data_IF_871223940049
#
_entry.id   IF_871223940049
#
_cell.length_a   1.000
_cell.length_b   1.000
_cell.length_c   1.000
_cell.angle_alpha   90.00
_cell.angle_beta   90.00
_cell.angle_gamma   90.00
#
_symmetry.space_group_name_H-M   'P 1'
#
loop_
_entity.id
_entity.type
_entity.pdbx_description
1 polymer ?
#
# COMPACT_ATOMS: atom_id res chain seq x y z
N UNK A 1 53.56 -11.53 8.39
CA UNK A 1 52.34 -11.58 7.25
C UNK A 1 51.68 -10.34 7.76
N UNK A 2 51.11 -8.76 7.41
CA UNK A 2 50.52 -8.04 7.64
C UNK A 2 48.88 -8.07 7.59
N UNK A 3 48.13 -8.71 7.82
CA UNK A 3 46.60 -8.97 7.12
C UNK A 3 46.01 -7.38 7.54
N UNK A 4 45.78 -6.69 6.26
CA UNK A 4 45.33 -5.59 6.38
C UNK A 4 44.13 -5.59 6.53
N UNK A 5 43.40 -5.49 7.64
CA UNK A 5 41.84 -5.34 7.83
C UNK A 5 41.52 -5.23 7.31
N UNK A 6 40.45 -5.10 6.34
CA UNK A 6 39.56 -4.83 5.41
C UNK A 6 38.99 -2.95 5.99
N UNK A 7 38.58 -2.32 5.47
CA UNK A 7 38.35 -1.12 6.52
C UNK A 7 36.56 -1.32 7.13
N UNK A 8 35.99 -2.33 6.17
CA UNK A 8 34.94 -2.43 6.74
C UNK A 8 34.43 -3.25 7.86
N UNK A 9 36.00 -3.60 8.67
CA UNK A 9 35.95 -4.73 9.88
C UNK A 9 36.24 -3.76 11.10
N UNK A 10 36.26 -2.34 10.62
CA UNK A 10 36.57 -1.22 11.69
C UNK A 10 34.80 -0.29 11.70
N UNK A 11 33.86 -0.74 11.36
CA UNK A 11 33.11 -0.09 11.40
C UNK A 11 32.19 -0.42 13.01
N UNK A 12 31.78 0.68 13.31
CA UNK A 12 30.91 0.68 14.50
C UNK A 12 29.72 -0.59 14.41
N UNK A 13 29.31 -1.01 15.65
CA UNK A 13 27.98 -1.83 15.72
C UNK A 13 26.88 -1.56 15.35
N UNK A 14 27.17 0.04 15.70
CA UNK A 14 25.61 1.09 15.65
C UNK A 14 25.54 1.57 14.01
N UNK A 15 27.12 1.83 13.10
CA UNK A 15 26.67 2.07 11.83
C UNK A 15 26.47 0.80 10.96
N UNK A 16 26.96 -0.38 11.21
CA UNK A 16 26.51 -1.71 10.91
C UNK A 16 25.18 -2.10 10.52
N UNK A 17 24.33 -1.76 12.53
CA UNK A 17 22.95 -1.73 12.31
C UNK A 17 22.16 -1.07 11.25
N UNK A 18 22.70 0.19 11.34
CA UNK A 18 21.82 1.42 10.77
C UNK A 18 21.72 0.59 9.11
N UNK A 19 22.82 0.37 8.77
CA UNK A 19 23.10 -0.02 7.33
C UNK A 19 22.26 -1.57 7.04
N UNK A 20 22.16 -2.42 8.04
CA UNK A 20 21.48 -3.52 7.63
C UNK A 20 19.73 -2.85 8.30
N UNK A 21 19.69 -2.07 8.89
CA UNK A 21 17.55 -1.58 9.19
C UNK A 21 17.72 -0.98 7.76
N UNK A 22 18.66 -0.33 6.69
CA UNK A 22 18.15 0.61 5.93
C UNK A 22 18.10 -0.77 4.74
N UNK A 23 18.34 -1.51 4.67
CA UNK A 23 18.22 -3.28 3.65
C UNK A 23 16.94 -4.10 4.32
N UNK A 24 16.05 -3.10 5.64
CA UNK A 24 15.08 -3.57 5.94
C UNK A 24 13.73 -2.66 4.85
N UNK A 25 14.29 -1.98 4.61
CA UNK A 25 13.39 -1.09 4.28
C UNK A 25 13.33 -1.59 2.66
N UNK A 26 12.25 -2.14 2.68
CA UNK A 26 11.79 -2.59 0.92
C UNK A 26 11.07 -0.97 0.44
N UNK A 27 12.20 -1.02 -0.09
CA UNK A 27 11.67 0.16 -0.82
C UNK A 27 11.13 1.44 -0.12
N UNK A 28 11.46 1.95 0.80
CA UNK A 28 10.94 3.01 1.92
C UNK A 28 11.59 3.88 1.46
N UNK A 29 12.95 3.98 0.57
CA UNK A 29 13.60 5.13 0.13
C UNK A 29 13.03 5.33 -0.96
N UNK A 30 12.68 4.85 -1.52
CA UNK A 30 11.84 4.78 -3.05
C UNK A 30 10.46 4.96 -2.98
N UNK A 31 9.89 4.98 -1.54
CA UNK A 31 8.56 5.20 -0.80
C UNK A 31 8.20 7.01 -0.42
N UNK A 32 9.44 7.94 -0.93
CA UNK A 32 8.78 8.80 -1.70
C UNK A 32 8.10 8.87 -2.98
N UNK A 33 8.52 7.79 -3.81
CA UNK A 33 7.24 7.38 -4.61
C UNK A 33 6.57 6.55 -4.08
N UNK A 34 5.14 6.91 -3.28
CA UNK A 34 4.39 6.35 -2.77
C UNK A 34 3.48 5.16 -4.26
N UNK A 35 4.36 4.80 -5.20
CA UNK A 35 4.25 3.48 -5.86
C UNK A 35 4.78 2.03 -5.39
N UNK A 36 5.58 2.35 -4.39
CA UNK A 36 6.40 1.05 -4.11
C UNK A 36 5.38 0.08 -3.21
N UNK A 37 4.37 0.82 -2.33
CA UNK A 37 3.50 -0.02 -1.51
C UNK A 37 2.37 -0.49 -2.27
N UNK A 38 2.03 -0.05 -3.43
CA UNK A 38 1.01 -0.10 -4.47
C UNK A 38 1.50 -0.71 -5.23
N UNK A 39 2.54 -1.42 -6.20
CA UNK A 39 2.83 -1.60 -6.71
C UNK A 39 2.82 -3.48 -6.99
N UNK A 40 2.21 -3.96 -7.78
CA UNK A 40 1.73 -5.25 -7.82
C UNK A 40 3.03 -5.76 -8.62
N UNK A 41 4.29 -5.67 -8.74
CA UNK A 41 5.07 -5.94 -8.42
C UNK A 41 6.19 -6.61 -7.94
N UNK A 42 6.20 -7.42 -7.44
CA UNK A 42 6.83 -8.30 -6.51
C UNK A 42 8.09 -8.23 -6.73
N UNK A 43 8.88 -7.63 -5.18
CA UNK A 43 9.95 -7.88 -5.53
C UNK A 43 10.84 -9.07 -5.84
N UNK A 44 12.22 -9.13 -6.20
CA UNK A 44 12.88 -10.35 -7.05
C UNK A 44 13.14 -10.54 -5.40
N UNK A 45 12.87 -12.20 -5.25
CA UNK A 45 13.37 -12.98 -4.52
C UNK A 45 14.90 -12.42 -3.48
N UNK A 46 15.49 -12.05 -3.91
CA UNK A 46 16.67 -11.95 -3.88
C UNK A 46 17.44 -10.48 -3.22
N UNK A 47 15.88 -9.56 -3.56
CA UNK A 47 15.90 -8.34 -2.95
C UNK A 47 14.76 -7.99 -2.00
N UNK A 48 14.58 -9.12 -1.31
CA UNK A 48 13.30 -8.71 -0.02
C UNK A 48 14.57 -9.08 1.16
N UNK A 49 14.20 -8.13 2.24
CA UNK A 49 14.57 -7.43 3.64
C UNK A 49 15.32 -8.69 4.21
N UNK A 50 14.08 -10.06 4.33
CA UNK A 50 14.87 -11.28 4.91
C UNK A 50 16.10 -11.70 4.37
N UNK A 51 16.24 -12.19 2.72
CA UNK A 51 17.22 -12.79 1.61
C UNK A 51 18.47 -11.50 2.49
N UNK A 52 18.33 -10.20 2.09
CA UNK A 52 19.23 -9.37 2.37
C UNK A 52 20.20 -9.61 3.84
N UNK A 53 18.87 -9.73 4.86
CA UNK A 53 19.70 -9.52 6.48
C UNK A 53 20.10 -10.85 6.38
N UNK A 54 19.84 -12.28 5.80
CA UNK A 54 20.45 -13.70 5.85
C UNK A 54 21.65 -13.42 5.07
N UNK A 55 21.85 -13.26 3.74
CA UNK A 55 22.84 -12.86 2.94
C UNK A 55 24.15 -12.04 4.33
N UNK A 56 23.49 -10.63 4.68
CA UNK A 56 24.86 -10.18 5.55
C UNK A 56 25.06 -10.69 6.46
N UNK A 57 24.45 -11.52 6.88
CA UNK A 57 24.74 -12.36 7.81
C UNK A 57 25.71 -13.82 7.87
N UNK A 58 26.07 -13.86 6.92
CA UNK A 58 27.32 -14.52 6.24
C UNK A 58 28.41 -14.51 5.16
N UNK A 59 28.59 -12.44 5.73
CA UNK A 59 29.88 -11.98 5.46
C UNK A 59 31.12 -12.34 6.14
N UNK A 60 30.54 -12.01 7.29
CA UNK A 60 31.57 -12.43 8.39
C UNK A 60 30.98 -12.53 9.85
N UNK A 61 31.53 -12.75 10.56
CA UNK A 61 31.40 -13.18 12.29
C UNK A 61 31.17 -12.27 12.71
N UNK A 62 31.74 -10.79 12.55
CA UNK A 62 31.54 -9.56 13.39
C UNK A 62 29.59 -9.54 12.59
N UNK A 63 29.65 -9.61 11.72
CA UNK A 63 28.30 -8.48 10.96
C UNK A 63 26.78 -10.07 11.35
N UNK A 64 27.54 -11.26 11.72
CA UNK A 64 26.93 -11.97 11.79
C UNK A 64 26.51 -11.64 13.08
N UNK A 65 27.25 -11.55 14.29
CA UNK A 65 26.83 -10.93 15.54
C UNK A 65 25.70 -9.88 15.61
N UNK A 66 25.78 -9.09 15.42
CA UNK A 66 25.31 -7.92 14.74
C UNK A 66 23.81 -8.22 14.59
N UNK A 67 23.60 -8.85 13.45
CA UNK A 67 22.10 -9.11 12.83
C UNK A 67 21.81 -10.37 13.90
N UNK A 68 22.33 -10.94 14.68
CA UNK A 68 21.76 -12.09 15.02
C UNK A 68 21.35 -11.74 16.73
N UNK A 69 22.06 -10.51 17.15
CA UNK A 69 21.67 -9.95 18.00
C UNK A 69 20.56 -8.81 17.99
N UNK A 70 20.08 -8.44 17.25
CA UNK A 70 19.42 -7.22 16.49
C UNK A 70 18.02 -7.89 16.43
N UNK A 71 17.20 -8.18 17.69
CA UNK A 71 15.48 -7.96 17.77
C UNK A 71 14.55 -7.41 16.64
N UNK A 72 15.02 -6.00 16.48
CA UNK A 72 14.58 -5.02 15.87
C UNK A 72 14.65 -4.96 14.28
N UNK A 73 15.33 -5.75 13.81
CA UNK A 73 16.32 -6.15 12.86
C UNK A 73 15.14 -7.48 12.21
N UNK A 74 15.16 -8.40 13.42
CA UNK A 74 14.01 -9.42 12.41
C UNK A 74 12.40 -9.18 12.80
N UNK A 75 11.94 -8.45 13.92
CA UNK A 75 11.09 -7.98 14.28
C UNK A 75 10.12 -7.31 12.35
N UNK A 76 11.18 -6.73 11.31
CA UNK A 76 11.14 -5.62 10.02
C UNK A 76 11.06 -6.90 9.19
N UNK A 77 11.40 -7.99 9.21
CA UNK A 77 11.52 -9.14 8.10
C UNK A 77 10.64 -10.50 8.06
N UNK A 78 9.52 -9.94 8.77
CA UNK A 78 8.56 -11.41 8.95
C UNK A 78 7.96 -11.28 7.11
N UNK A 79 8.80 -12.06 6.86
CA UNK A 79 8.17 -12.32 5.26
C UNK A 79 7.27 -13.63 4.96
N UNK A 80 6.27 -13.92 5.29
CA UNK A 80 5.13 -14.85 5.15
C UNK A 80 5.46 -16.16 4.35
N UNK A 81 6.04 -15.41 2.45
CA UNK A 81 6.03 -16.13 1.34
C UNK A 81 7.10 -16.63 1.75
N UNK A 82 8.38 -16.45 2.15
CA UNK A 82 9.86 -16.84 2.55
C UNK A 82 9.34 -17.68 3.37
N UNK A 83 9.17 -17.83 4.57
CA UNK A 83 9.20 -18.40 5.83
C UNK A 83 8.53 -19.48 5.95
N UNK A 84 7.22 -19.43 5.38
CA UNK A 84 6.31 -21.12 5.72
C UNK A 84 6.42 -21.73 4.59
N UNK A 85 7.31 -21.21 3.27
CA UNK A 85 8.22 -21.96 2.09
C UNK A 85 9.25 -23.22 2.65
N UNK A 86 9.63 -22.30 4.13
CA UNK A 86 11.02 -22.52 3.99
C UNK A 86 11.22 -23.54 5.39
N UNK A 87 11.78 -24.84 5.37
CA UNK A 87 11.93 -26.18 6.52
C UNK A 87 9.86 -26.27 6.90
N UNK A 88 9.36 -26.31 6.61
CA UNK A 88 7.83 -26.75 7.14
C UNK A 88 7.44 -25.32 8.52
N UNK A 89 7.83 -24.48 8.09
CA UNK A 89 7.54 -22.95 9.15
C UNK A 89 8.48 -22.82 10.66
N UNK A 90 10.00 -23.62 10.70
CA UNK A 90 10.68 -23.90 11.81
C UNK A 90 11.24 -22.48 11.81
N UNK A 91 11.39 -21.90 10.59
CA UNK A 91 12.61 -20.70 10.11
C UNK A 91 10.98 -19.55 10.55
N UNK A 92 9.86 -19.58 10.58
CA UNK A 92 8.66 -18.55 11.11
C UNK A 92 9.10 -18.47 12.38
N UNK A 93 8.87 -19.75 13.39
CA UNK A 93 9.26 -19.48 14.59
C UNK A 93 10.39 -18.99 15.23
N UNK A 94 11.48 -18.94 14.47
CA UNK A 94 12.84 -18.87 14.73
C UNK A 94 12.91 -17.16 14.58
N UNK A 95 12.46 -16.92 13.39
CA UNK A 95 12.63 -15.21 12.97
C UNK A 95 11.61 -14.77 14.38
N UNK A 96 10.42 -14.91 14.69
CA UNK A 96 9.49 -14.62 15.42
C UNK A 96 10.21 -14.42 16.89
N UNK A 97 11.03 -15.87 17.20
CA UNK A 97 11.66 -15.93 18.47
C UNK A 97 12.33 -14.81 18.62
N UNK A 98 13.50 -14.56 17.43
CA UNK A 98 14.40 -13.73 17.71
C UNK A 98 13.76 -11.91 17.72
N UNK A 99 12.42 -11.97 16.96
CA UNK A 99 12.01 -10.65 16.94
C UNK A 99 11.88 -10.06 18.41
N UNK A 100 11.78 -11.42 19.65
CA UNK A 100 11.47 -10.72 21.00
C UNK A 100 9.91 -10.06 21.36
N UNK A 101 10.17 -9.04 21.62
CA UNK A 101 9.16 -7.93 22.42
C UNK A 101 8.96 -6.75 21.24
N UNK A 102 9.95 -6.59 19.94
CA UNK A 102 10.01 -5.84 19.19
C UNK A 102 8.50 -5.82 17.96
N UNK A 103 8.12 -4.69 17.41
CA UNK A 103 7.10 -4.65 16.68
C UNK A 103 7.83 -5.30 15.17
N UNK A 104 6.38 -6.03 14.79
CA UNK A 104 6.06 -6.92 13.71
C UNK A 104 5.99 -5.83 12.24
N UNK A 105 6.58 -6.50 11.26
CA UNK A 105 6.80 -6.00 10.16
C UNK A 105 6.12 -7.16 9.13
N UNK A 106 5.02 -7.36 9.08
CA UNK A 106 4.62 -8.77 8.03
C UNK A 106 3.93 -8.46 6.56
N UNK A 107 4.71 -9.20 6.08
CA UNK A 107 4.56 -9.08 4.63
C UNK A 107 3.99 -10.72 4.16
N UNK A 108 3.41 -10.56 2.90
CA UNK A 108 3.60 -11.33 1.87
C UNK A 108 3.47 -11.44 0.82
N UNK A 109 4.07 -11.95 -0.11
CA UNK A 109 4.18 -11.72 -2.02
C UNK A 109 2.66 -12.60 -2.44
N UNK A 110 2.21 -11.89 -3.88
CA UNK A 110 1.07 -12.60 -4.52
C UNK A 110 0.69 -13.76 -4.82
N UNK A 111 1.69 -14.45 -4.27
CA UNK A 111 2.09 -16.04 -4.79
C UNK A 111 2.26 -17.20 -4.16
N UNK A 112 0.69 -17.48 -3.74
CA UNK A 112 0.50 -19.10 -3.43
C UNK A 112 0.55 -18.90 -1.97
N UNK A 113 -0.08 -18.26 -1.41
CA UNK A 113 -0.20 -18.08 0.19
C UNK A 113 -1.69 -18.89 0.69
N UNK A 114 -2.27 -19.90 0.01
CA UNK A 114 -3.88 -20.51 0.39
C UNK A 114 -3.15 -21.79 1.24
N UNK A 115 -1.90 -22.18 0.98
CA UNK A 115 -1.29 -23.40 1.80
C UNK A 115 -0.70 -23.08 3.30
N UNK A 116 -0.61 -21.39 3.30
CA UNK A 116 0.90 -20.57 4.67
C UNK A 116 -0.44 -19.96 5.62
N UNK A 117 -1.87 -20.02 5.02
CA UNK A 117 -2.85 -19.13 5.58
C UNK A 117 -3.08 -19.54 7.15
N UNK A 118 -2.98 -21.09 7.47
CA UNK A 118 -3.10 -21.24 8.97
C UNK A 118 -2.05 -20.84 9.80
N UNK A 119 -0.66 -20.46 9.25
CA UNK A 119 0.49 -20.08 9.88
C UNK A 119 0.32 -18.13 9.80
N UNK A 120 -0.48 -17.81 8.71
CA UNK A 120 -0.71 -16.32 9.29
C UNK A 120 -1.92 -15.92 9.75
N UNK A 121 -2.74 -17.15 10.48
CA UNK A 121 -3.72 -16.59 11.57
C UNK A 121 -3.49 -16.65 12.69
N UNK A 122 -2.48 -17.69 12.87
CA UNK A 122 -1.83 -18.23 14.00
C UNK A 122 -0.99 -16.65 14.69
N UNK A 123 0.08 -16.25 13.67
CA UNK A 123 0.71 -15.31 13.56
C UNK A 123 -0.07 -13.75 14.06
N UNK A 124 -1.14 -13.57 13.08
CA UNK A 124 -2.19 -12.39 13.53
C UNK A 124 -2.55 -12.62 15.01
N UNK A 125 -3.45 -13.81 15.31
CA UNK A 125 -3.82 -14.28 16.43
C UNK A 125 -3.00 -14.07 17.62
N UNK A 126 -1.68 -14.39 17.91
CA UNK A 126 -0.86 -14.28 18.73
C UNK A 126 -0.14 -13.08 19.44
N UNK A 127 0.03 -12.39 17.82
CA UNK A 127 0.85 -10.86 17.66
C UNK A 127 0.18 -9.79 17.61
N UNK A 128 -0.95 -9.63 17.33
CA UNK A 128 -1.85 -8.38 16.79
C UNK A 128 -1.26 -7.02 17.39
N UNK A 129 -1.26 -7.23 19.06
CA UNK A 129 -0.84 -6.00 19.61
C UNK A 129 0.58 -5.45 19.25
N UNK A 130 1.60 -6.45 18.49
CA UNK A 130 2.78 -5.87 17.90
C UNK A 130 3.08 -5.60 16.99
N UNK A 131 1.72 -5.69 15.82
CA UNK A 131 2.26 -6.03 14.26
C UNK A 131 1.40 -4.43 14.31
N UNK A 132 2.86 -3.69 13.86
CA UNK A 132 2.94 -2.48 13.29
C UNK A 132 2.48 -2.37 11.93
N UNK A 133 3.30 -2.94 11.04
CA UNK A 133 3.31 -2.57 9.73
C UNK A 133 2.13 -4.25 9.02
N UNK A 134 1.10 -4.52 8.46
CA UNK A 134 0.21 -5.27 7.22
C UNK A 134 0.34 -5.35 6.40
N UNK A 135 0.81 -6.18 5.28
CA UNK A 135 1.07 -6.16 4.31
C UNK A 135 0.61 -7.01 3.94
N UNK A 136 -0.50 -7.65 3.28
CA UNK A 136 -0.52 -9.25 3.22
C UNK A 136 -1.78 -8.97 1.99
N UNK A 137 -0.98 -9.84 0.92
CA UNK A 137 -2.19 -9.64 -0.01
C UNK A 137 -1.77 -11.59 -0.40
N UNK A 138 -3.05 -11.99 -0.88
CA UNK A 138 -3.36 -13.42 -0.90
C UNK A 138 -4.48 -13.87 -1.99
N UNK A 139 -4.22 -14.98 -2.54
CA UNK A 139 -5.04 -15.67 -3.24
C UNK A 139 -5.59 -16.88 -2.75
N UNK A 140 -7.02 -17.45 -2.24
CA UNK A 140 -7.61 -18.30 -1.49
C UNK A 140 -8.52 -18.78 -2.47
N UNK A 141 -8.58 -20.22 -2.32
CA UNK A 141 -9.82 -21.28 -3.18
C UNK A 141 -10.51 -20.94 -2.62
N UNK A 142 -12.05 -21.52 -3.22
CA UNK A 142 -13.34 -20.84 -2.48
C UNK A 142 -13.69 -21.45 -1.36
N UNK A 143 -13.51 -22.88 -1.15
CA UNK A 143 -14.07 -23.29 0.51
C UNK A 143 -12.84 -23.28 1.22
N UNK A 144 -11.79 -22.58 1.03
CA UNK A 144 -10.91 -21.93 2.16
C UNK A 144 -11.27 -20.70 3.29
N UNK A 145 -11.64 -19.71 1.15
CA UNK A 145 -11.57 -18.44 1.54
C UNK A 145 -12.74 -17.93 2.68
N UNK A 146 -13.48 -18.75 2.92
CA UNK A 146 -14.80 -18.54 3.73
C UNK A 146 -14.52 -18.79 4.83
N UNK A 147 -13.69 -19.85 5.58
CA UNK A 147 -13.43 -19.96 7.07
C UNK A 147 -12.27 -18.95 7.52
N UNK A 148 -11.38 -18.88 6.25
CA UNK A 148 -10.67 -17.79 6.32
C UNK A 148 -10.95 -16.28 6.80
N UNK A 149 -12.19 -15.66 6.17
CA UNK A 149 -12.80 -14.74 6.65
C UNK A 149 -13.57 -14.67 7.65
N UNK A 150 -13.94 -15.34 8.65
CA UNK A 150 -14.39 -15.15 9.56
C UNK A 150 -13.42 -15.34 10.70
N UNK A 151 -11.80 -15.91 10.57
CA UNK A 151 -10.87 -15.83 11.54
C UNK A 151 -9.96 -14.60 11.11
N UNK A 152 -9.75 -14.09 10.25
CA UNK A 152 -9.26 -12.74 10.15
C UNK A 152 -10.08 -11.97 10.16
N UNK A 153 -11.29 -11.92 9.46
CA UNK A 153 -12.53 -10.53 10.36
C UNK A 153 -12.01 -10.65 11.75
N UNK A 154 -12.51 -11.84 12.80
CA UNK A 154 -12.30 -12.13 14.15
C UNK A 154 -10.83 -11.35 14.55
N UNK A 155 -9.83 -11.28 14.01
CA UNK A 155 -9.00 -10.42 14.40
C UNK A 155 -8.86 -9.41 14.26
N UNK A 156 -8.75 -8.82 13.00
CA UNK A 156 -8.56 -7.76 12.13
C UNK A 156 -10.03 -6.64 13.16
N UNK A 157 -11.04 -7.16 14.22
CA UNK A 157 -11.70 -6.30 15.14
C UNK A 157 -11.60 -6.08 15.84
N UNK A 158 -10.26 -6.77 16.54
CA UNK A 158 -9.84 -6.19 17.88
C UNK A 158 -8.81 -4.91 17.17
N UNK A 159 -8.86 -3.89 18.66
CA UNK A 159 -8.43 -2.57 18.62
C UNK A 159 -7.05 -3.09 18.50
N UNK A 160 -6.41 -2.00 18.14
CA UNK A 160 -4.91 -1.57 17.87
C UNK A 160 -4.24 -0.15 18.41
N UNK A 161 -3.15 -0.70 19.32
CA UNK A 161 -2.92 0.86 19.82
C UNK A 161 -1.63 1.36 18.54
N UNK A 162 -0.96 0.23 17.74
CA UNK A 162 0.76 0.30 17.43
C UNK A 162 0.48 0.18 15.71
N UNK A 163 -0.43 -0.20 15.54
CA UNK A 163 -0.91 -0.21 14.06
C UNK A 163 -0.40 0.93 13.06
N UNK A 164 0.49 1.40 12.14
CA UNK A 164 0.87 2.20 11.34
C UNK A 164 0.55 2.21 9.92
N UNK A 165 0.46 0.74 9.66
CA UNK A 165 0.57 0.63 8.50
C UNK A 165 -0.63 -0.40 7.67
N UNK A 166 -1.29 -0.38 7.31
CA UNK A 166 -2.57 -2.04 6.93
C UNK A 166 -2.66 -1.87 5.19
N UNK A 167 -2.55 -2.80 4.70
CA UNK A 167 -3.21 -3.72 3.75
C UNK A 167 -3.34 -4.87 4.06
N UNK A 168 -4.36 -5.28 3.17
CA UNK A 168 -5.16 -6.83 3.50
C UNK A 168 -6.31 -7.01 1.58
N UNK A 169 -5.45 -7.58 1.56
CA UNK A 169 -6.37 -8.12 -0.06
C UNK A 169 -6.33 -9.90 0.03
N UNK A 170 -7.36 -9.96 -0.19
CA UNK A 170 -7.85 -11.93 -0.11
C UNK A 170 -8.47 -11.51 -1.60
N UNK A 171 -7.89 -12.14 -2.53
CA UNK A 171 -8.71 -12.67 -3.68
C UNK A 171 -8.76 -14.56 -3.49
N UNK A 172 -9.94 -14.42 -4.38
CA UNK A 172 -10.78 -16.14 -4.44
C UNK A 172 -10.70 -16.55 -5.59
N UNK A 173 -9.81 -17.38 -5.43
CA UNK A 173 -9.68 -18.04 -7.12
C UNK A 173 -10.16 -18.61 -7.99
N UNK A 174 -10.58 -18.36 -8.77
CA UNK A 174 -11.75 -18.72 -10.24
C UNK A 174 -13.00 -17.71 -9.96
N UNK A 175 -12.66 -16.23 -8.76
CA UNK A 175 -13.56 -15.29 -8.89
C UNK A 175 -12.83 -13.96 -9.26
N UNK A 176 -13.10 -13.64 -10.11
CA UNK A 176 -11.97 -12.48 -10.52
C UNK A 176 -12.77 -10.80 -9.53
N UNK A 177 -13.92 -11.41 -9.19
CA UNK A 177 -14.99 -10.71 -8.60
C UNK A 177 -15.23 -10.44 -7.06
N UNK A 178 -14.97 -11.28 -5.94
CA UNK A 178 -15.41 -11.45 -4.69
C UNK A 178 -13.82 -10.90 -4.14
N UNK A 179 -13.66 -9.35 -4.02
CA UNK A 179 -12.93 -9.30 -2.69
C UNK A 179 -13.80 -9.61 -1.51
N UNK A 180 -12.50 -10.01 -0.78
CA UNK A 180 -13.39 -10.68 0.43
C UNK A 180 -13.74 -9.59 1.68
N UNK A 181 -15.14 -9.30 1.66
CA UNK A 181 -15.74 -8.76 2.61
C UNK A 181 -14.97 -8.64 4.32
N UNK A 182 -14.47 -8.06 4.53
CA UNK A 182 -14.20 -7.90 6.28
C UNK A 182 -15.10 -7.40 6.84
N UNK A 183 -15.86 -8.02 7.78
CA UNK A 183 -16.98 -7.35 8.85
C UNK A 183 -16.86 -6.32 9.32
N UNK A 184 -17.14 -5.04 9.62
CA UNK A 184 -16.70 -3.70 10.13
C UNK A 184 -17.13 -4.07 11.71
N UNK A 185 -16.95 -3.09 12.62
CA UNK A 185 -15.94 -2.38 12.71
C UNK A 185 -14.43 -2.69 12.67
N UNK A 186 -13.77 -2.41 11.24
CA UNK A 186 -12.16 -2.56 11.66
C UNK A 186 -11.70 -2.19 12.97
N UNK A 187 -10.61 -2.90 13.51
CA UNK A 187 -10.20 -2.11 14.55
C UNK A 187 -10.83 -1.91 15.97
N UNK A 188 -11.78 -2.05 15.92
CA UNK A 188 -13.12 -1.63 17.23
C UNK A 188 -13.05 -0.34 16.93
N UNK A 189 -12.77 -0.05 15.68
CA UNK A 189 -12.62 1.85 15.72
C UNK A 189 -11.77 2.71 16.08
N UNK A 190 -10.58 1.72 16.92
CA UNK A 190 -9.68 2.23 17.68
C UNK A 190 -8.32 1.84 16.90
N UNK A 191 -7.72 3.02 16.24
CA UNK A 191 -6.46 2.71 15.32
C UNK A 191 -5.91 3.95 15.55
N UNK A 192 -5.04 4.45 16.65
CA UNK A 192 -4.41 6.01 16.70
C UNK A 192 -3.23 5.82 16.10
N UNK A 193 -2.49 4.94 15.75
CA UNK A 193 -1.45 5.18 15.25
C UNK A 193 -1.54 4.81 13.42
N UNK A 194 -2.80 4.41 13.10
CA UNK A 194 -3.13 4.51 11.67
C UNK A 194 -2.83 5.78 10.69
N UNK A 195 -1.33 5.84 9.68
CA UNK A 195 -1.28 6.36 9.11
C UNK A 195 -1.50 5.92 7.45
N UNK A 196 -0.79 4.87 6.72
CA UNK A 196 -1.24 4.40 5.63
C UNK A 196 -2.36 3.27 5.69
N UNK A 197 -3.60 3.35 4.87
CA UNK A 197 -4.63 2.28 4.84
C UNK A 197 -4.38 1.70 2.94
N UNK A 198 -4.63 0.53 3.25
CA UNK A 198 -5.04 -0.08 1.77
C UNK A 198 -6.35 -1.09 1.88
N UNK A 199 -7.47 -0.81 1.16
CA UNK A 199 -8.09 -2.04 1.58
C UNK A 199 -9.40 -2.04 0.12
N UNK A 200 -9.22 -2.79 -0.76
CA UNK A 200 -10.33 -3.27 -1.45
C UNK A 200 -11.94 -3.66 -0.83
N UNK A 201 -11.99 -2.69 0.15
CA UNK A 201 -13.39 -3.36 0.80
C UNK A 201 -14.26 -2.01 1.18
N UNK A 202 -15.61 -1.99 0.99
CA UNK A 202 -16.55 -0.98 1.22
C UNK A 202 -16.46 -0.56 2.87
N UNK A 203 -15.09 0.24 3.35
CA UNK A 203 -15.34 0.57 4.56
C UNK A 203 -15.46 2.47 4.33
N UNK A 204 -16.05 2.95 3.29
CA UNK A 204 -16.98 4.11 3.04
C UNK A 204 -17.68 4.20 2.81
N UNK A 205 -18.18 3.54 3.08
CA UNK A 205 -20.34 3.18 3.33
C UNK A 205 -20.74 3.37 4.19
N UNK A 206 -20.22 3.14 5.77
CA UNK A 206 -20.88 2.71 6.56
C UNK A 206 -20.71 4.07 7.38
N UNK A 207 -22.06 4.30 8.41
CA UNK A 207 -22.55 5.88 8.74
C UNK A 207 -22.16 5.89 9.95
N UNK A 208 -20.85 4.78 10.56
CA UNK A 208 -20.29 4.85 11.80
C UNK A 208 -18.76 5.79 12.01
N UNK A 209 -19.01 6.89 12.31
CA UNK A 209 -17.12 7.41 12.04
C UNK A 209 -16.21 6.61 12.62
N UNK A 210 -16.13 6.32 11.96
CA UNK A 210 -13.78 5.75 11.97
C UNK A 210 -13.08 6.99 12.91
N UNK A 211 -12.95 6.98 13.88
CA UNK A 211 -12.27 8.21 14.44
C UNK A 211 -10.09 8.29 13.77
N UNK A 212 -9.58 6.90 13.43
CA UNK A 212 -8.73 6.84 12.83
C UNK A 212 -8.31 7.48 11.44
N UNK A 213 -9.42 7.86 10.43
CA UNK A 213 -9.64 7.94 9.38
C UNK A 213 -9.36 9.27 9.38
N UNK A 214 -9.16 10.61 10.63
CA UNK A 214 -8.91 11.59 10.59
C UNK A 214 -6.89 12.04 10.64
N UNK A 215 -6.17 10.48 10.57
CA UNK A 215 -5.04 10.81 11.09
C UNK A 215 -4.22 10.14 9.65
N UNK A 216 -4.87 9.60 8.74
CA UNK A 216 -4.46 9.29 7.58
C UNK A 216 -3.81 9.94 7.06
N UNK A 217 -2.35 9.63 6.69
CA UNK A 217 -1.59 10.14 5.68
C UNK A 217 -1.58 9.48 4.05
N UNK A 218 -1.49 8.63 4.05
CA UNK A 218 -1.80 7.15 2.63
C UNK A 218 -3.15 6.53 2.52
N UNK A 219 -3.65 6.75 1.81
CA UNK A 219 -4.84 6.06 1.27
C UNK A 219 -4.83 5.25 -0.30
N UNK A 220 -4.70 4.01 -0.02
CA UNK A 220 -5.23 3.41 -1.16
C UNK A 220 -6.78 2.83 -1.25
N UNK A 221 -7.73 2.85 -2.22
CA UNK A 221 -8.47 2.27 -2.61
C UNK A 221 -8.52 1.41 -3.89
N UNK A 222 -8.48 0.08 -3.33
CA UNK A 222 -8.60 -0.71 -4.80
C UNK A 222 -10.26 -0.93 -4.90
N UNK A 223 -10.90 0.11 -6.03
CA UNK A 223 -11.98 -0.40 -6.72
C UNK A 223 -12.54 -1.66 -7.45
N UNK A 224 -12.14 -3.11 -6.60
CA UNK A 224 -12.90 -4.27 -7.16
C UNK A 224 -14.30 -4.11 -6.87
N UNK A 225 -15.04 -5.30 -7.02
CA UNK A 225 -16.66 -5.13 -6.97
C UNK A 225 -16.73 -5.67 -5.65
N UNK A 226 -17.65 -5.16 -4.90
CA UNK A 226 -18.39 -4.24 -5.26
C UNK A 226 -18.01 -2.59 -4.90
N UNK A 227 -18.13 -1.93 -5.92
CA UNK A 227 -17.46 -0.76 -6.72
C UNK A 227 -18.20 0.14 -4.87
N UNK A 228 -17.38 1.39 -4.74
CA UNK A 228 -17.46 2.95 -4.36
C UNK A 228 -18.44 3.27 -5.44
N UNK A 229 -19.04 4.34 -4.31
CA UNK A 229 -20.27 5.29 -5.11
C UNK A 229 -19.07 6.21 -5.14
N UNK A 230 -18.78 7.41 -6.00
CA UNK A 230 -18.18 8.63 -6.12
C UNK A 230 -18.34 9.32 -4.68
N UNK A 231 -19.70 9.51 -4.80
CA UNK A 231 -19.99 10.47 -3.15
C UNK A 231 -19.52 9.54 -1.82
N UNK A 232 -19.36 8.32 -1.55
CA UNK A 232 -18.88 7.60 -0.56
C UNK A 232 -17.44 8.02 -0.74
N UNK A 233 -16.65 8.02 -1.22
CA UNK A 233 -15.40 8.43 -1.49
C UNK A 233 -15.36 9.90 -1.05
N UNK A 234 -15.88 10.57 -1.41
CA UNK A 234 -15.72 12.10 -1.35
C UNK A 234 -16.39 12.40 0.10
N UNK A 235 -17.48 11.88 0.41
CA UNK A 235 -17.91 12.14 2.04
C UNK A 235 -16.53 11.45 2.57
N UNK A 236 -15.64 10.29 2.55
CA UNK A 236 -14.70 9.73 3.27
C UNK A 236 -13.79 11.20 3.17
N UNK A 237 -13.22 11.39 2.10
CA UNK A 237 -12.42 11.92 1.75
C UNK A 237 -11.98 13.55 2.84
N UNK A 238 -13.65 14.18 2.89
CA UNK A 238 -13.77 15.45 4.09
C UNK A 238 -13.43 14.95 5.32
N UNK A 239 -13.21 13.89 6.08
CA UNK A 239 -12.89 13.52 7.29
C UNK A 239 -11.41 13.35 7.14
N UNK A 240 -10.72 13.54 6.25
CA UNK A 240 -8.71 13.03 5.98
C UNK A 240 -8.23 14.27 5.59
N UNK A 241 -8.34 15.10 6.47
CA UNK A 241 -7.78 16.79 6.21
C UNK A 241 -6.05 16.86 5.83
N UNK A 242 -5.43 15.43 7.26
CA UNK A 242 -3.79 15.33 6.93
C UNK A 242 -3.65 14.30 5.17
N UNK A 243 -4.64 14.25 4.92
CA UNK A 243 -3.80 13.11 3.87
C UNK A 243 -2.89 13.85 2.89
N UNK A 244 -1.54 13.13 2.87
CA UNK A 244 -0.64 13.07 1.90
C UNK A 244 -1.08 12.52 0.37
N UNK A 245 -1.32 11.33 0.41
CA UNK A 245 -1.11 10.27 -0.66
C UNK A 245 -2.38 9.83 -0.70
N UNK A 246 -3.50 10.47 -2.49
CA UNK A 246 -4.20 9.38 -2.35
C UNK A 246 -4.10 8.76 -3.57
N UNK A 247 -4.76 7.34 -3.59
CA UNK A 247 -3.91 6.23 -4.81
C UNK A 247 -5.88 5.68 -5.06
N UNK A 248 -6.63 5.79 -5.70
CA UNK A 248 -7.40 5.01 -5.99
C UNK A 248 -7.51 3.94 -7.66
N UNK A 249 -7.67 2.89 -7.71
CA UNK A 249 -7.73 2.42 -8.69
C UNK A 249 -9.11 1.34 -8.75
N UNK A 250 -9.41 0.68 -10.12
CA UNK A 250 -10.59 -0.21 -10.89
C UNK A 250 -11.15 0.50 -11.87
N UNK A 251 -12.51 -0.45 -12.05
CA UNK A 251 -13.32 -0.57 -13.69
C UNK A 251 -14.12 0.70 -13.48
N UNK A 252 -15.11 0.84 -12.78
CA UNK A 252 -16.23 1.86 -12.69
C UNK A 252 -16.50 2.14 -11.30
N UNK A 253 -16.22 3.30 -11.01
CA UNK A 253 -16.67 4.48 -10.48
C UNK A 253 -17.84 4.66 -11.11
N UNK A 254 -19.22 4.69 -10.27
CA UNK A 254 -20.56 4.73 -11.30
C UNK A 254 -20.84 6.11 -10.69
N UNK A 255 -20.92 7.18 -12.08
CA UNK A 255 -20.95 8.57 -11.75
C UNK A 255 -22.26 8.52 -11.39
N UNK A 256 -23.00 9.04 -10.10
CA UNK A 256 -23.89 9.90 -9.44
C UNK A 256 -24.26 10.94 -10.77
N UNK A 257 -25.45 10.39 -10.99
CA UNK A 257 -25.97 11.84 -12.12
C UNK A 257 -27.35 12.85 -11.27
N UNK A 258 -26.09 13.77 -11.18
CA UNK A 258 -26.81 15.05 -11.06
C UNK A 258 -27.74 15.51 -9.49
N UNK A 259 -27.19 15.47 -8.69
CA UNK A 259 -26.90 16.14 -7.21
C UNK A 259 -25.62 17.23 -6.80
N UNK A 260 -26.06 18.33 -6.77
CA UNK A 260 -25.37 19.32 -6.41
C UNK A 260 -23.77 18.89 -5.99
N UNK A 261 -22.72 19.05 -6.56
CA UNK A 261 -21.37 18.53 -6.45
C UNK A 261 -20.39 19.05 -5.26
N UNK A 262 -20.62 18.34 -4.04
CA UNK A 262 -19.70 18.82 -2.67
C UNK A 262 -18.43 18.62 -2.97
N UNK A 263 -17.80 19.62 -3.06
CA UNK A 263 -16.50 20.30 -4.03
C UNK A 263 -15.42 19.75 -2.10
N UNK A 264 -14.31 18.63 -1.95
CA UNK A 264 -13.74 18.64 -1.08
C UNK A 264 -12.41 19.06 -1.22
N UNK A 265 -11.50 19.62 -0.20
CA UNK A 265 -10.92 20.17 0.06
C UNK A 265 -9.65 19.04 0.52
N UNK A 266 -8.14 19.21 -0.18
CA UNK A 266 -7.45 18.34 0.62
C UNK A 266 -6.12 18.92 0.53
N UNK A 267 -6.00 19.98 1.44
CA UNK A 267 -4.74 20.60 1.38
C UNK A 267 -3.31 20.25 1.47
N UNK A 268 -3.00 18.90 2.40
CA UNK A 268 -1.82 18.39 2.58
C UNK A 268 -1.94 17.32 1.14
N UNK A 269 -2.74 17.06 0.11
CA UNK A 269 -2.44 16.24 -1.17
C UNK A 269 -0.84 16.79 -1.55
N UNK A 270 -0.22 15.53 -1.50
CA UNK A 270 1.18 15.82 -2.32
C UNK A 270 1.04 14.84 -4.11
N UNK A 271 0.27 13.71 -3.28
CA UNK A 271 0.28 12.52 -4.66
C UNK A 271 -0.87 12.24 -5.12
N UNK A 272 -1.66 12.21 -5.94
CA UNK A 272 -2.87 12.10 -6.10
C UNK A 272 -2.60 10.69 -8.11
N UNK A 273 -3.23 9.80 -7.38
CA UNK A 273 -3.49 8.42 -8.86
C UNK A 273 -4.28 7.76 -9.15
N UNK A 274 -4.92 8.12 -9.90
CA UNK A 274 -6.44 7.70 -10.08
C UNK A 274 -6.22 6.36 -11.46
N UNK A 275 -6.29 5.10 -11.60
CA UNK A 275 -6.19 4.38 -12.00
C UNK A 275 -7.71 3.51 -12.30
N UNK A 276 -8.33 3.77 -13.59
CA UNK A 276 -9.52 3.72 -14.31
C UNK A 276 -10.06 3.18 -15.26
N UNK A 277 -10.83 1.95 -15.19
CA UNK A 277 -11.75 1.96 -16.78
C UNK A 277 -12.01 3.31 -17.20
N UNK A 278 -12.56 4.12 -16.70
CA UNK A 278 -13.12 5.42 -17.75
C UNK A 278 -12.80 6.32 -17.31
N UNK A 279 -12.77 7.36 -18.71
CA UNK A 279 -12.11 8.69 -18.34
C UNK A 279 -13.06 9.40 -17.51
N UNK A 280 -14.57 9.02 -17.62
CA UNK A 280 -15.33 10.24 -16.99
C UNK A 280 -15.01 9.54 -15.44
N UNK A 281 -14.59 8.73 -14.59
CA UNK A 281 -14.40 8.80 -13.30
C UNK A 281 -13.10 9.62 -13.16
N UNK A 282 -12.24 9.53 -13.78
CA UNK A 282 -11.08 10.43 -13.88
C UNK A 282 -11.61 11.95 -13.44
N UNK A 283 -12.14 12.28 -14.55
CA UNK A 283 -12.23 13.73 -14.60
C UNK A 283 -13.27 14.07 -13.42
N UNK A 284 -14.60 13.09 -12.75
CA UNK A 284 -15.62 13.52 -11.98
C UNK A 284 -14.78 13.41 -10.34
N UNK A 285 -13.67 12.96 -10.35
CA UNK A 285 -13.00 12.57 -9.47
C UNK A 285 -11.85 14.36 -9.24
N UNK A 286 -11.39 14.84 -10.27
CA UNK A 286 -11.04 16.02 -10.27
C UNK A 286 -11.65 17.11 -10.22
N UNK A 287 -13.18 17.03 -10.71
CA UNK A 287 -14.06 18.03 -10.22
C UNK A 287 -14.21 18.36 -9.04
N UNK A 288 -14.20 17.34 -8.77
CA UNK A 288 -14.89 16.89 -6.53
C UNK A 288 -13.67 17.42 -6.05
N UNK A 289 -12.66 17.42 -6.43
CA UNK A 289 -11.49 17.75 -5.28
C UNK A 289 -10.90 19.31 -5.51
N UNK A 290 -10.57 20.00 -4.21
CA UNK A 290 -9.37 21.16 -4.40
C UNK A 290 -8.25 20.46 -3.71
N UNK A 291 -7.01 20.27 -5.21
CA UNK A 291 -5.60 20.08 -4.58
C UNK A 291 -4.47 20.96 -4.80
N UNK A 292 -3.52 20.71 -3.96
CA UNK A 292 -2.94 22.64 -3.84
C UNK A 292 -2.39 21.90 -5.36
N UNK A 293 -1.64 23.39 -5.68
CA UNK A 293 -0.72 23.74 -6.94
C UNK A 293 0.66 22.71 -6.78
N UNK A 294 0.87 22.12 -5.79
CA UNK A 294 2.05 21.45 -5.72
C UNK A 294 1.83 19.59 -5.65
N UNK A 295 -0.09 19.55 -5.56
CA UNK A 295 0.02 18.21 -5.74
C UNK A 295 0.50 17.43 -7.38
N UNK A 296 1.27 16.27 -7.24
CA UNK A 296 1.46 15.31 -8.22
C UNK A 296 0.12 14.40 -8.69
N UNK A 297 0.09 14.58 -10.30
CA UNK A 297 -1.08 13.48 -10.90
C UNK A 297 -0.61 12.33 -11.68
N UNK A 298 -0.99 11.91 -11.11
CA UNK A 298 -0.70 10.39 -12.32
C UNK A 298 -1.87 9.65 -13.10
N UNK A 299 -2.71 9.98 -13.84
CA UNK A 299 -4.27 9.65 -14.41
C UNK A 299 -3.70 8.90 -15.66
N UNK A 300 -4.71 7.48 -15.30
CA UNK A 300 -4.65 6.55 -15.92
C UNK A 300 -5.67 6.25 -16.31
N UNK A 301 -7.08 6.36 -17.77
CA UNK A 301 -7.69 5.52 -18.02
C UNK A 301 -7.92 4.43 -19.02
N UNK A 302 -7.86 3.34 -18.80
CA UNK A 302 -8.14 1.88 -19.98
C UNK A 302 -8.97 1.23 -19.89
N UNK A 303 -9.88 2.13 -20.80
CA UNK A 303 -10.81 1.02 -21.58
C UNK A 303 -10.99 -0.42 -21.24
N UNK A 304 -11.67 -1.23 -21.42
CA UNK A 304 -11.81 -2.84 -21.26
C UNK A 304 -11.62 -3.25 -22.29
N UNK A 305 -11.77 -4.55 -22.94
CA UNK A 305 -11.91 -5.28 -24.57
C UNK A 305 -13.35 -5.20 -25.10
N UNK A 306 -14.27 -5.01 -24.05
CA UNK A 306 -15.50 -5.30 -24.33
C UNK A 306 -16.74 -4.21 -24.85
N UNK A 307 -15.82 -2.68 -25.18
CA UNK A 307 -16.29 -1.66 -26.04
C UNK A 307 -16.10 -1.57 -27.11
N UNK A 308 -17.16 -1.95 -28.34
CA UNK A 308 -17.24 -1.54 -29.73
C UNK A 308 -17.25 -0.68 -29.91
N UNK A 309 -17.51 0.64 -29.40
CA UNK A 309 -17.70 1.95 -29.83
C UNK A 309 -16.91 3.32 -29.46
N UNK A 310 -16.17 3.72 -30.53
CA UNK A 310 -15.36 4.89 -30.06
C UNK A 310 -15.89 6.22 -29.53
N UNK A 311 -16.03 5.92 -28.09
CA UNK A 311 -16.55 6.82 -27.11
C UNK A 311 -15.85 8.47 -27.23
N UNK A 312 -16.04 9.74 -28.05
CA UNK A 312 -15.32 10.64 -28.03
C UNK A 312 -15.22 11.11 -26.84
N UNK A 313 -13.72 11.57 -26.66
CA UNK A 313 -13.17 12.34 -25.16
C UNK A 313 -14.34 13.44 -24.83
N UNK A 314 -14.81 12.96 -23.87
CA UNK A 314 -15.86 14.18 -23.23
C UNK A 314 -14.80 15.73 -22.60
N UNK A 315 -15.40 16.51 -23.47
CA UNK A 315 -14.88 17.87 -23.30
C UNK A 315 -14.76 18.04 -22.16
N UNK A 316 -15.69 17.47 -21.10
CA UNK A 316 -15.01 18.41 -19.42
C UNK A 316 -14.40 17.55 -19.17
N UNK A 317 -13.58 16.23 -19.78
CA UNK A 317 -12.01 15.65 -19.29
C UNK A 317 -11.14 17.02 -19.45
N UNK A 318 -11.10 17.53 -21.14
CA UNK A 318 -10.45 18.23 -20.83
C UNK A 318 -9.99 19.40 -20.48
N UNK A 319 -11.23 20.12 -19.87
CA UNK A 319 -11.34 21.70 -18.63
C UNK A 319 -10.59 20.69 -17.48
N UNK A 320 -11.08 19.57 -16.97
CA UNK A 320 -10.60 19.61 -15.49
C UNK A 320 -8.63 19.19 -15.42
N UNK A 321 -8.26 18.76 -16.54
CA UNK A 321 -7.01 18.22 -16.88
C UNK A 321 -6.60 19.50 -17.34
N UNK A 322 -6.90 20.83 -17.91
CA UNK A 322 -6.44 22.11 -18.04
C UNK A 322 -6.43 22.39 -16.96
N UNK A 323 -7.59 22.19 -16.40
CA UNK A 323 -7.37 23.38 -14.67
C UNK A 323 -6.56 23.01 -13.72
N UNK A 324 -6.08 21.90 -13.88
CA UNK A 324 -5.45 21.13 -13.07
C UNK A 324 -3.75 21.04 -13.13
N UNK A 325 -3.62 21.42 -14.68
CA UNK A 325 -1.96 21.08 -14.91
C UNK A 325 -1.66 22.86 -14.63
N UNK A 326 -2.98 23.88 -14.84
CA UNK A 326 -2.56 24.97 -15.12
C UNK A 326 -1.96 25.81 -13.50
N UNK A 327 -3.23 24.95 -12.59
CA UNK A 327 -2.50 24.88 -11.33
C UNK A 327 -1.14 24.53 -10.68
N UNK A 328 -0.63 23.33 -11.55
CA UNK A 328 0.80 22.48 -11.07
C UNK A 328 1.78 23.02 -11.68
N UNK A 329 1.74 23.75 -13.02
CA UNK A 329 3.08 23.97 -13.45
C UNK A 329 2.86 25.95 -13.08
N UNK A 330 1.61 26.29 -12.57
CA UNK A 330 2.51 27.35 -11.64
C UNK A 330 3.12 27.36 -10.64
N UNK A 331 3.42 25.75 -10.04
CA UNK A 331 4.28 25.93 -8.79
C UNK A 331 5.71 25.11 -9.21
N UNK A 332 5.75 24.15 -10.23
CA UNK A 332 6.33 23.05 -10.75
C UNK A 332 6.84 23.56 -11.83
N UNK A 333 8.21 23.81 -12.29
CA UNK A 333 8.90 23.51 -13.24
C UNK A 333 9.29 21.92 -13.62
N UNK A 334 7.96 21.71 -14.32
CA UNK A 334 8.37 20.02 -14.83
C UNK A 334 9.38 19.86 -16.34
N UNK A 335 9.76 18.95 -16.10
CA UNK A 335 11.00 18.77 -16.98
C UNK A 335 10.87 17.24 -17.80
N UNK A 336 9.81 16.92 -17.70
CA UNK A 336 9.43 15.68 -18.19
C UNK A 336 7.89 15.33 -17.86
N UNK A 337 7.03 15.10 -19.03
CA UNK A 337 5.71 14.99 -19.12
C UNK A 337 5.63 13.62 -19.97
N UNK A 338 4.51 12.80 -19.35
CA UNK A 338 4.48 11.61 -20.24
C UNK A 338 2.63 11.77 -20.30
N UNK A 339 2.27 11.74 -21.69
CA UNK A 339 0.63 12.29 -21.86
C UNK A 339 0.89 10.87 -23.39
N UNK A 340 -0.43 10.09 -23.44
CA UNK A 340 -0.47 9.00 -23.99
C UNK A 340 -1.75 9.25 -24.35
N UNK A 341 -2.41 9.01 -25.27
CA UNK A 341 -4.16 9.25 -25.71
C UNK A 341 -4.12 7.97 -27.17
N UNK A 342 -4.64 7.22 -26.37
CA UNK A 342 -4.50 6.25 -27.51
C UNK A 342 -6.36 5.94 -27.73
N UNK A 343 -7.22 5.34 -28.67
CA UNK A 343 -8.41 5.05 -28.53
C UNK A 343 -8.70 3.96 -27.09
N UNK A 344 -8.08 3.51 -26.77
CA UNK A 344 -8.00 2.34 -25.42
C UNK A 344 -7.58 3.51 -23.91
N UNK A 345 -6.75 4.17 -24.40
CA UNK A 345 -5.63 4.45 -23.12
C UNK A 345 -5.55 5.70 -23.02
N UNK A 346 -5.70 6.78 -21.95
CA UNK A 346 -5.40 8.01 -21.48
C UNK A 346 -4.51 7.83 -20.54
N UNK A 347 -3.33 8.55 -20.36
CA UNK A 347 -2.16 8.34 -19.63
C UNK A 347 -1.45 9.94 -19.45
N UNK A 348 -1.79 10.20 -18.15
CA UNK A 348 -1.22 11.68 -17.93
C UNK A 348 -0.45 11.52 -16.92
N UNK A 349 1.10 11.52 -16.68
CA UNK A 349 1.73 11.90 -15.63
C UNK A 349 3.15 12.65 -14.89
N UNK A 350 3.41 13.31 -14.63
CA UNK A 350 4.62 13.90 -14.65
C UNK A 350 6.30 13.25 -14.01
N UNK A 351 6.87 12.91 -14.99
CA UNK A 351 8.12 11.84 -14.55
C UNK A 351 9.58 12.91 -15.00
N UNK A 352 9.14 13.91 -14.40
CA UNK A 352 10.27 14.76 -13.90
C UNK A 352 10.83 13.92 -12.22
N UNK A 353 12.10 13.32 -12.80
CA UNK A 353 13.05 12.61 -11.71
C UNK A 353 12.83 14.20 -10.35
N UNK A 354 12.30 13.89 -9.48
CA UNK A 354 12.39 14.19 -8.26
C UNK A 354 13.85 14.03 -8.05
N UNK A 355 14.83 14.78 -7.11
CA UNK A 355 15.69 14.57 -5.97
C UNK A 355 15.25 14.30 -4.75
N UNK A 356 15.23 12.80 -4.50
CA UNK A 356 15.17 12.61 -2.99
C UNK A 356 15.40 13.78 -1.80
N UNK A 357 14.12 14.02 -1.36
CA UNK A 357 13.47 14.92 -0.68
C UNK A 357 14.09 14.58 0.79
N UNK A 358 14.88 16.15 0.85
CA UNK A 358 15.20 15.35 2.57
C UNK A 358 14.29 15.76 3.32
N UNK A 359 14.06 15.04 4.11
CA UNK A 359 13.14 14.84 5.11
C UNK A 359 13.93 15.58 6.27
#
# INVERSE_FOLDING_TARGET
MIFDYSPISKLHAELLLSIFHMNTLTDVVNAESDAAWFSDVSPKMQDRPLTIVRRSSQVCRKWRGVILESSSLWGKVVDMSLLCGLARGHWLNEVIRRSGQQFLHVTTDNAGVSSRLPALIVLLDDHWERIRSLNVTMVVGYSAGMLVREEVSRILRRPTEVLQSFRVEIKIDGLQIANFLVDVPLFANSAPCLTAFSSGHLFLGQHTPNSWLSQLQTLFLSSGLPTYTLQQILQALEGMPGLVTFTITGHSVHPVTSNAHKVVSLPNLKFLRILSGQIVTVTAILDNLVVPAGCTLVAIATQGDQFDEEEELDPRAYQSFRHYSQNYFQVYTSTSLALSITPRTFRFSDTTPHPPRRS
#
